data_IF_292591999179
#
_entry.id   IF_292591999179
#
_cell.length_a   1.000
_cell.length_b   1.000
_cell.length_c   1.000
_cell.angle_alpha   90.00
_cell.angle_beta   90.00
_cell.angle_gamma   90.00
#
_symmetry.space_group_name_H-M   'P 1'
#
loop_
_entity.id
_entity.type
_entity.pdbx_description
1 polymer ?
#
# COMPACT_ATOMS: atom_id res chain seq x y z
N UNK A 1 -7.98 -19.91 29.36
CA UNK A 1 -7.15 -18.72 29.83
C UNK A 1 -6.45 -18.11 28.40
N UNK A 2 -7.31 -17.38 27.46
CA UNK A 2 -6.52 -17.15 26.56
C UNK A 2 -5.41 -16.15 26.90
N UNK A 3 -4.33 -16.23 26.25
CA UNK A 3 -2.99 -15.13 26.28
C UNK A 3 -3.54 -13.78 25.37
N UNK A 4 -4.03 -13.13 25.86
CA UNK A 4 -4.29 -11.89 24.75
C UNK A 4 -2.89 -11.38 24.13
N UNK A 5 -2.63 -12.13 22.87
CA UNK A 5 -1.19 -11.96 21.90
C UNK A 5 -1.57 -10.12 21.52
N UNK A 6 -1.37 -9.47 22.45
CA UNK A 6 -0.92 -7.71 21.76
C UNK A 6 0.09 -7.40 20.93
N UNK A 7 0.42 -8.70 20.63
CA UNK A 7 2.36 -8.85 20.09
C UNK A 7 2.12 -8.32 18.42
N UNK A 8 0.97 -9.01 17.22
CA UNK A 8 1.05 -9.28 16.31
C UNK A 8 0.66 -8.13 15.48
N UNK A 9 0.00 -6.80 15.89
CA UNK A 9 -0.38 -6.11 15.33
C UNK A 9 0.60 -5.12 15.69
N UNK A 10 1.30 -5.02 17.20
CA UNK A 10 2.37 -3.74 17.49
C UNK A 10 3.47 -4.45 16.34
N UNK A 11 3.87 -5.89 15.80
CA UNK A 11 4.80 -6.06 14.94
C UNK A 11 4.70 -5.66 13.29
N UNK A 12 3.91 -5.53 13.14
CA UNK A 12 3.39 -5.38 11.70
C UNK A 12 3.69 -3.30 11.85
N UNK A 13 3.05 -2.73 12.76
CA UNK A 13 3.02 -1.43 12.50
C UNK A 13 4.35 -1.18 13.04
N UNK A 14 5.26 -1.83 13.73
CA UNK A 14 6.45 -1.36 13.96
C UNK A 14 7.39 -1.55 12.94
N UNK A 15 7.35 -2.47 11.85
CA UNK A 15 8.01 -2.77 10.81
C UNK A 15 7.43 -1.67 9.64
N UNK A 16 6.47 -1.20 9.34
CA UNK A 16 6.46 0.00 8.60
C UNK A 16 7.11 1.40 8.82
N UNK A 17 6.95 1.60 10.13
CA UNK A 17 8.16 2.60 11.25
C UNK A 17 9.02 2.49 10.97
N UNK A 18 10.03 1.25 10.79
CA UNK A 18 11.46 0.70 10.20
C UNK A 18 11.80 1.19 8.65
N UNK A 19 10.72 1.08 7.99
CA UNK A 19 11.41 1.57 6.80
C UNK A 19 10.85 2.90 6.28
N UNK A 20 12.44 3.70 6.52
CA UNK A 20 12.07 4.92 5.81
C UNK A 20 12.05 5.24 4.23
N UNK A 21 11.16 6.21 3.64
CA UNK A 21 11.22 6.50 2.34
C UNK A 21 12.32 6.80 2.09
N UNK A 22 13.72 5.65 1.00
CA UNK A 22 14.90 6.10 0.71
C UNK A 22 14.45 7.20 -0.69
N UNK A 23 13.76 6.43 -1.64
CA UNK A 23 14.03 6.86 -3.09
C UNK A 23 12.24 7.47 -3.27
N UNK A 24 11.85 7.99 -3.96
CA UNK A 24 10.81 8.62 -4.45
C UNK A 24 10.86 8.78 -5.99
N UNK A 25 10.43 8.23 -6.95
CA UNK A 25 10.49 8.54 -8.57
C UNK A 25 9.00 8.24 -9.21
N UNK A 26 8.79 9.31 -9.86
CA UNK A 26 7.33 9.63 -10.95
C UNK A 26 7.84 9.26 -12.51
N UNK A 27 7.35 8.43 -13.13
CA UNK A 27 7.12 8.59 -14.10
C UNK A 27 5.59 8.59 -14.64
N UNK A 28 6.01 9.05 -15.91
CA UNK A 28 4.26 9.86 -16.62
C UNK A 28 3.42 8.38 -17.20
N UNK A 29 3.95 7.01 -17.35
CA UNK A 29 3.34 6.13 -17.25
C UNK A 29 4.34 4.74 -17.59
N UNK A 30 3.21 4.27 -16.98
CA UNK A 30 3.29 2.91 -16.94
C UNK A 30 2.43 1.89 -17.13
N UNK A 31 2.42 0.11 -16.73
CA UNK A 31 1.62 -0.58 -16.92
C UNK A 31 1.25 -0.29 -15.71
N UNK A 32 1.42 -0.78 -14.16
CA UNK A 32 1.64 -0.98 -12.93
C UNK A 32 2.84 -0.95 -11.98
N UNK A 33 2.05 0.17 -11.51
CA UNK A 33 3.26 0.65 -10.64
C UNK A 33 3.92 -0.48 -9.34
N UNK A 34 3.06 -1.10 -9.20
CA UNK A 34 3.06 -2.92 -8.69
C UNK A 34 4.03 -3.70 -9.74
N UNK A 35 3.40 -4.34 -11.12
CA UNK A 35 4.20 -4.86 -11.94
C UNK A 35 5.48 -4.43 -12.33
N UNK A 36 5.80 -2.91 -12.29
CA UNK A 36 7.23 -2.15 -12.34
C UNK A 36 8.21 -2.84 -10.99
N UNK A 37 7.58 -2.35 -10.00
CA UNK A 37 8.41 -2.97 -8.86
C UNK A 37 8.82 -4.15 -8.99
N UNK A 38 7.51 -5.22 -8.91
CA UNK A 38 8.25 -6.81 -9.16
C UNK A 38 9.27 -6.72 -9.85
N UNK A 39 9.18 -6.34 -11.17
CA UNK A 39 10.37 -6.52 -12.46
C UNK A 39 11.40 -6.01 -12.00
N UNK A 40 11.55 -5.54 -11.05
CA UNK A 40 12.66 -4.15 -10.23
C UNK A 40 13.48 -5.20 -9.34
N UNK A 41 12.80 -6.38 -8.11
CA UNK A 41 12.68 -6.99 -7.78
C UNK A 41 13.50 -8.19 -8.30
N UNK A 42 12.46 -8.65 -9.50
CA UNK A 42 13.32 -9.62 -10.47
C UNK A 42 14.52 -9.96 -10.64
N UNK A 43 15.02 -8.65 -11.01
CA UNK A 43 16.36 -8.13 -11.75
C UNK A 43 17.86 -7.57 -10.68
N UNK A 44 17.07 -7.61 -8.99
CA UNK A 44 17.97 -7.57 -8.03
C UNK A 44 18.02 -5.98 -7.95
N UNK A 45 17.44 -5.03 -8.77
CA UNK A 45 17.70 -3.36 -8.32
C UNK A 45 16.47 -2.67 -7.66
N UNK A 46 15.77 -3.69 -7.19
CA UNK A 46 14.81 -2.83 -5.83
C UNK A 46 15.09 -2.97 -4.78
N UNK A 47 15.02 -1.98 -4.22
CA UNK A 47 15.43 -1.54 -2.61
C UNK A 47 14.60 -1.11 -1.95
N UNK A 48 14.44 -1.20 -0.58
CA UNK A 48 13.74 -0.85 0.64
C UNK A 48 13.55 0.34 1.03
N UNK A 49 12.04 0.79 0.61
CA UNK A 49 11.91 2.43 1.06
C UNK A 49 11.71 2.79 -0.23
N UNK A 50 11.79 2.25 -1.96
CA UNK A 50 11.28 2.66 -3.00
C UNK A 50 10.23 2.86 -2.88
N UNK A 51 9.58 4.58 -3.87
CA UNK A 51 8.66 4.59 -3.92
C UNK A 51 8.40 4.71 -5.48
N UNK A 52 7.31 4.28 -6.04
CA UNK A 52 7.17 4.73 -7.76
C UNK A 52 5.92 5.04 -7.54
N UNK A 53 6.01 6.25 -8.04
CA UNK A 53 4.61 6.93 -9.08
C UNK A 53 4.52 6.87 -9.88
N UNK A 54 3.10 7.26 -10.51
CA UNK A 54 2.89 7.04 -12.02
C UNK A 54 1.57 7.91 -11.95
N UNK A 55 1.95 8.62 -13.27
CA UNK A 55 0.95 10.05 -13.59
C UNK A 55 -0.61 8.85 -14.38
N UNK A 56 -0.23 7.88 -15.19
CA UNK A 56 -1.10 7.07 -15.63
C UNK A 56 -0.32 5.45 -15.31
N UNK A 57 -1.50 4.63 -15.23
CA UNK A 57 -1.27 3.36 -15.24
C UNK A 57 -2.18 2.75 -16.75
N UNK A 58 -1.73 1.55 -17.70
CA UNK A 58 -2.44 1.63 -18.64
C UNK A 58 -3.08 0.19 -18.42
N UNK A 59 -2.82 -0.91 -17.51
CA UNK A 59 -2.93 -2.08 -17.01
C UNK A 59 -2.86 -1.86 -15.08
N UNK A 60 -3.42 -1.02 -14.86
CA UNK A 60 -3.81 -0.86 -13.39
C UNK A 60 -4.17 -2.09 -12.44
N UNK A 61 -3.73 -2.93 -12.17
CA UNK A 61 -4.33 -4.06 -10.96
C UNK A 61 -5.21 -3.77 -10.11
N UNK A 62 -6.59 -4.39 -9.55
CA UNK A 62 -7.19 -4.48 -7.96
C UNK A 62 -7.18 -5.98 -7.69
N UNK A 63 -7.53 -5.97 -6.50
CA UNK A 63 -7.30 -7.44 -5.98
C UNK A 63 -8.38 -8.23 -6.81
N UNK A 64 -8.11 -9.24 -7.10
CA UNK A 64 -9.07 -10.51 -7.61
C UNK A 64 -9.02 -10.38 -9.00
N UNK A 65 -7.68 -9.95 -9.63
CA UNK A 65 -8.32 -9.60 -11.29
C UNK A 65 -8.53 -8.63 -11.98
N UNK A 66 -9.53 -7.36 -10.76
CA UNK A 66 -9.83 -6.30 -11.07
C UNK A 66 -8.96 -5.14 -11.72
N UNK A 67 -9.76 -5.06 -12.81
CA UNK A 67 -8.77 -4.04 -13.18
C UNK A 67 -8.77 -2.62 -12.42
N UNK A 68 -7.80 -1.46 -12.44
CA UNK A 68 -7.73 -0.20 -11.49
C UNK A 68 -7.73 0.36 -12.42
N UNK A 69 -8.95 1.78 -12.35
CA UNK A 69 -8.83 2.87 -13.43
C UNK A 69 -8.19 3.91 -13.15
N UNK A 70 -8.06 4.41 -14.00
CA UNK A 70 -7.53 5.99 -13.84
C UNK A 70 -7.98 7.14 -14.01
N UNK A 71 -8.84 7.93 -13.03
CA UNK A 71 -9.21 9.09 -12.61
C UNK A 71 -8.11 10.47 -12.85
N UNK A 72 -8.51 11.23 -12.95
CA UNK A 72 -8.24 12.85 -12.99
C UNK A 72 -7.85 12.94 -11.53
N UNK A 73 -6.19 13.36 -10.96
CA UNK A 73 -6.14 13.51 -9.85
C UNK A 73 -5.64 12.40 -8.70
N UNK A 74 -5.74 11.06 -9.57
CA UNK A 74 -5.72 9.87 -8.49
C UNK A 74 -4.02 9.93 -8.38
N UNK A 75 -3.43 9.81 -7.04
CA UNK A 75 -2.45 9.39 -7.13
C UNK A 75 -2.12 7.78 -6.94
N UNK A 76 -1.45 7.21 -8.00
CA UNK A 76 -1.06 5.85 -8.43
C UNK A 76 -0.03 5.86 -7.93
N UNK A 77 0.41 4.71 -6.93
CA UNK A 77 1.99 5.06 -6.36
C UNK A 77 1.67 3.26 -5.92
N UNK A 78 3.21 2.45 -5.58
CA UNK A 78 3.50 1.58 -5.05
C UNK A 78 4.72 2.13 -4.09
N UNK A 79 5.02 1.03 -2.81
CA UNK A 79 5.93 1.65 -1.81
C UNK A 79 6.39 -0.25 -2.08
N UNK A 80 7.58 -0.69 -2.05
CA UNK A 80 8.70 -1.24 -1.57
C UNK A 80 9.50 -1.44 -0.26
N UNK A 81 8.76 -2.55 0.49
CA UNK A 81 9.23 -2.95 1.58
C UNK A 81 9.45 -4.33 1.84
N UNK A 82 10.77 -4.23 2.54
CA UNK A 82 11.44 -5.71 2.86
C UNK A 82 10.36 -6.08 4.19
N UNK A 83 9.94 -7.84 4.44
CA UNK A 83 9.08 -8.32 4.26
C UNK A 83 9.98 -9.48 5.51
N UNK A 84 11.18 -9.37 5.64
CA UNK A 84 12.24 -10.47 6.80
C UNK A 84 11.79 -10.70 7.83
N UNK A 85 11.32 -9.70 8.73
CA UNK A 85 10.99 -9.10 9.96
C UNK A 85 9.41 -9.86 10.19
N UNK A 86 8.73 -9.84 9.23
CA UNK A 86 6.95 -10.24 8.90
C UNK A 86 6.99 -11.40 9.34
N UNK A 87 6.14 -11.75 10.49
CA UNK A 87 5.88 -13.31 10.17
C UNK A 87 5.00 -13.56 9.45
N UNK A 88 4.92 -15.06 8.65
CA UNK A 88 3.76 -15.36 7.53
C UNK A 88 2.37 -14.83 8.48
N UNK A 89 1.82 -15.16 9.17
CA UNK A 89 0.58 -15.22 9.97
C UNK A 89 0.23 -13.70 10.26
N UNK A 90 0.98 -12.43 9.70
CA UNK A 90 1.20 -11.20 10.27
C UNK A 90 1.03 -10.23 8.50
N UNK A 91 1.26 -11.60 7.62
CA UNK A 91 1.37 -10.52 6.02
C UNK A 91 -0.43 -10.18 5.85
N UNK A 92 -1.27 -10.84 6.56
CA UNK A 92 -2.74 -10.49 6.16
C UNK A 92 -2.89 -8.96 6.40
N UNK A 93 -2.31 -8.94 7.66
CA UNK A 93 -1.93 -7.53 8.22
C UNK A 93 -1.76 -6.45 7.74
N UNK A 94 -0.62 -6.35 7.27
CA UNK A 94 0.22 -5.63 6.34
C UNK A 94 -0.54 -4.37 5.28
N UNK A 95 -1.86 -5.00 4.70
CA UNK A 95 -2.58 -4.52 4.30
C UNK A 95 -3.68 -3.24 5.22
N UNK A 96 -3.72 -4.17 6.32
CA UNK A 96 -4.45 -3.33 7.35
C UNK A 96 -3.78 -2.06 8.05
N UNK A 97 -2.23 -2.16 8.18
CA UNK A 97 -1.31 -1.55 8.44
C UNK A 97 -1.45 -0.40 7.56
N UNK A 98 -1.27 -0.51 6.24
CA UNK A 98 -1.01 0.78 5.27
C UNK A 98 -2.49 1.57 4.98
N UNK A 99 -3.36 0.86 5.16
CA UNK A 99 -4.93 1.46 5.24
C UNK A 99 -4.73 2.20 6.50
N UNK A 100 -4.82 1.79 7.87
CA UNK A 100 -3.69 2.95 8.61
C UNK A 100 -3.08 3.75 8.73
N UNK A 101 -1.94 3.73 7.54
CA UNK A 101 -1.09 4.99 7.75
C UNK A 101 -1.53 6.06 6.42
N UNK A 102 -2.35 5.54 6.02
CA UNK A 102 -3.00 6.24 4.70
C UNK A 102 -4.23 6.93 5.48
N UNK A 103 -5.08 6.59 6.17
CA UNK A 103 -6.08 6.91 7.38
C UNK A 103 -5.48 8.42 7.96
N UNK A 104 -4.42 7.95 8.68
CA UNK A 104 -3.69 9.45 9.22
C UNK A 104 -2.86 10.21 8.56
N UNK A 105 -2.46 10.29 7.26
CA UNK A 105 -1.88 10.86 6.57
C UNK A 105 -3.08 12.10 6.19
N UNK A 106 -4.26 11.52 5.59
CA UNK A 106 -5.57 11.93 5.14
C UNK A 106 -6.06 12.72 6.46
N UNK A 107 -6.00 12.44 8.05
CA UNK A 107 -6.65 13.40 8.86
C UNK A 107 -5.24 14.44 9.15
N UNK A 108 -3.95 13.84 9.07
CA UNK A 108 -2.72 15.30 9.33
C UNK A 108 -3.37 16.40 7.60
N UNK A 109 -3.65 16.15 6.44
CA UNK A 109 -4.14 16.76 5.54
C UNK A 109 -5.34 17.60 5.54
N UNK A 110 -5.95 16.85 6.42
CA UNK A 110 -7.73 18.14 6.63
C UNK A 110 -7.15 18.77 7.85
N UNK A 111 -6.82 18.04 8.73
CA UNK A 111 -6.37 19.49 9.56
C UNK A 111 -5.48 20.37 9.09
N UNK A 112 -4.43 20.13 8.26
CA UNK A 112 -3.72 21.37 7.55
C UNK A 112 -4.56 22.57 7.35
N UNK A 113 -5.77 22.21 6.27
CA UNK A 113 -6.43 23.08 5.64
C UNK A 113 -7.80 23.51 5.77
N UNK A 114 -7.86 23.50 7.46
CA UNK A 114 -8.83 24.12 8.26
C UNK A 114 -9.93 23.67 7.77
N UNK A 115 -10.16 22.24 7.10
CA UNK A 115 -11.34 21.50 7.03
C UNK A 115 -12.12 21.07 8.11
N UNK A 116 -13.42 20.83 8.08
CA UNK A 116 -13.89 20.82 9.75
C UNK A 116 -13.71 18.81 10.14
N UNK A 117 -13.43 19.07 11.69
CA UNK A 117 -13.52 18.14 12.05
C UNK A 117 -14.78 16.62 11.80
N UNK A 118 -15.57 16.93 11.14
CA UNK A 118 -16.38 16.49 10.76
C UNK A 118 -16.16 16.08 9.23
N UNK A 119 -15.58 16.39 8.30
CA UNK A 119 -14.53 15.46 7.44
C UNK A 119 -14.05 14.60 7.30
N UNK A 120 -12.80 14.41 8.56
CA UNK A 120 -12.48 13.85 8.90
C UNK A 120 -13.25 12.41 9.70
N UNK A 121 -14.41 12.71 10.37
CA UNK A 121 -15.15 11.29 10.49
C UNK A 121 -16.08 10.85 9.48
N UNK A 122 -15.81 11.05 8.10
CA UNK A 122 -16.42 10.48 7.15
C UNK A 122 -15.85 9.53 6.58
N UNK A 123 -14.16 9.43 6.90
CA UNK A 123 -13.86 8.71 5.91
C UNK A 123 -13.11 7.34 7.19
N UNK A 124 -13.18 6.19 6.58
CA UNK A 124 -13.62 4.99 7.26
C UNK A 124 -12.87 3.58 6.61
N UNK A 125 -12.20 2.82 7.01
CA UNK A 125 -11.92 1.75 6.22
C UNK A 125 -12.85 0.71 5.91
N UNK A 126 -13.10 0.01 4.67
CA UNK A 126 -13.67 -0.71 4.52
C UNK A 126 -12.47 -2.29 4.49
N UNK A 127 -12.91 -2.98 5.66
CA UNK A 127 -11.86 -4.01 5.17
C UNK A 127 -12.17 -5.04 3.95
N UNK A 128 -10.86 -5.21 3.50
CA UNK A 128 -9.89 -5.42 4.38
C UNK A 128 -8.72 -4.29 3.24
N UNK A 129 -8.98 -4.33 2.53
CA UNK A 129 -8.52 -2.97 1.48
C UNK A 129 -8.79 -1.55 0.91
N UNK A 130 -9.87 -0.90 1.64
CA UNK A 130 -10.32 -0.14 1.19
C UNK A 130 -10.90 0.91 1.98
N UNK A 131 -10.13 2.33 1.36
CA UNK A 131 -10.83 3.21 2.46
C UNK A 131 -12.38 4.01 1.45
N UNK A 132 -13.18 4.65 2.30
CA UNK A 132 -14.06 4.99 1.89
C UNK A 132 -13.73 6.54 2.63
N UNK A 133 -14.56 7.71 1.98
CA UNK A 133 -15.13 9.21 1.81
C UNK A 133 -16.58 9.04 1.42
N UNK A 134 -17.39 9.30 2.99
CA UNK A 134 -19.35 9.00 2.72
C UNK A 134 -19.54 8.31 1.67
N UNK A 135 -19.29 7.17 2.07
CA UNK A 135 -19.70 5.48 0.98
C UNK A 135 -18.46 5.92 -0.19
N UNK A 136 -17.96 6.60 -0.75
CA UNK A 136 -17.67 5.97 -2.30
C UNK A 136 -16.22 5.56 -1.80
N UNK A 137 -15.44 5.24 -2.66
CA UNK A 137 -13.98 4.47 -2.37
C UNK A 137 -13.93 5.65 -3.17
N UNK A 138 -12.74 6.10 -1.44
CA UNK A 138 -10.98 7.06 -1.80
C UNK A 138 -9.72 6.52 -2.24
N UNK A 139 -9.29 4.88 -1.80
CA UNK A 139 -8.70 4.53 -2.03
C UNK A 139 -8.87 3.43 -1.50
N UNK A 140 -7.79 1.99 -2.62
CA UNK A 140 -7.46 0.69 -2.56
C UNK A 140 -6.59 0.51 -2.72
N UNK A 141 -6.29 -0.57 -1.93
CA UNK A 141 -4.27 -1.09 -1.40
C UNK A 141 -4.52 -2.36 -1.63
N UNK A 142 -3.37 -2.41 -2.37
CA UNK A 142 -2.92 -4.02 -2.70
C UNK A 142 -1.62 -4.17 -2.20
N UNK A 143 -1.46 -4.78 -1.30
CA UNK A 143 -0.16 -5.73 -1.29
C UNK A 143 -0.19 -6.68 -1.95
N UNK A 144 1.37 -7.22 -2.03
CA UNK A 144 1.96 -7.96 -2.58
C UNK A 144 2.86 -9.11 -2.40
N UNK A 145 3.14 -9.84 -1.71
CA UNK A 145 4.57 -10.47 -1.50
C UNK A 145 5.62 -11.01 -2.47
N UNK A 146 6.77 -10.54 -2.39
CA UNK A 146 7.62 -10.99 -3.74
C UNK A 146 8.56 -11.66 -2.52
N UNK A 147 8.65 -12.98 -3.13
CA UNK A 147 9.73 -13.82 -2.42
C UNK A 147 10.97 -13.90 -3.61
N UNK A 148 12.22 -13.64 -2.86
CA UNK A 148 13.45 -13.51 -4.25
C UNK A 148 13.74 -14.86 -4.62
N UNK A 149 13.49 -15.66 -4.30
CA UNK A 149 13.56 -17.45 -4.82
C UNK A 149 12.71 -17.39 -6.07
N UNK A 150 11.45 -17.18 -6.39
CA UNK A 150 10.60 -17.16 -6.88
C UNK A 150 9.92 -16.30 -8.11
N UNK A 151 11.22 -15.09 -8.20
CA UNK A 151 11.26 -14.58 -9.72
C UNK A 151 11.49 -15.14 -11.15
N UNK A 152 11.34 -16.47 -10.81
CA UNK A 152 11.50 -17.23 -11.97
C UNK A 152 9.87 -18.23 -12.57
N UNK A 153 9.13 -18.01 -11.81
CA UNK A 153 7.84 -19.40 -12.13
C UNK A 153 6.17 -18.16 -11.81
N UNK A 154 6.41 -17.04 -12.23
CA UNK A 154 4.59 -17.13 -12.32
C UNK A 154 4.38 -16.49 -14.03
N UNK A 155 4.31 -18.03 -14.43
CA UNK A 155 3.70 -17.96 -15.65
C UNK A 155 2.18 -18.36 -15.05
N UNK A 156 1.22 -17.79 -14.53
CA UNK A 156 0.05 -17.69 -14.69
C UNK A 156 -0.73 -16.61 -13.96
#
# INVERSE_FOLDING_TARGET
MMKNDKNGLTGSVNCLKKHSIRKAETVHETDSTNAELKRRAANGVLKDGTVLIAERQTRGRGRRGRKWENTSGALLMSIACDAEDIAAEDIPLVTLAAALGVLDSLGLLLSSKKRSKADAADVRIKWPNDILFRQKKLCGILACLLYTSDAADDGE
#
